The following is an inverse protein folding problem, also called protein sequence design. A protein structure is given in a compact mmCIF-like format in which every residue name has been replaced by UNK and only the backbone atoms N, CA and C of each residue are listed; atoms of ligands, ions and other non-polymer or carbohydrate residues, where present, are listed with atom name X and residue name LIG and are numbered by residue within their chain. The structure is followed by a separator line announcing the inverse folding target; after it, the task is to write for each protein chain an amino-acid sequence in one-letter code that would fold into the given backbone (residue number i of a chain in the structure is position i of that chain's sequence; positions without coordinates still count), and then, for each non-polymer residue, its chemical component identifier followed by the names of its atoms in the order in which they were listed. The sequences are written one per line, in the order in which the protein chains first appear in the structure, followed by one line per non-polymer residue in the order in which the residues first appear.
data_IF_243601128434
#
_entry.id   IF_243601128434
#
_cell.length_a   1.000
_cell.length_b   1.000
_cell.length_c   1.000
_cell.angle_alpha   90.00
_cell.angle_beta   90.00
_cell.angle_gamma   90.00
#
_symmetry.space_group_name_H-M   'P 1'
#
loop_
_entity.id
_entity.type
_entity.pdbx_description
1 polymer ?
#
# COMPACT_ATOMS: atom_id res chain seq x y z
N UNK A 1 -24.94 -12.26 14.89
CA UNK A 1 -23.14 -12.84 15.18
C UNK A 1 -22.57 -13.02 14.22
N UNK A 2 -21.60 -12.10 13.72
CA UNK A 2 -20.45 -12.03 12.02
C UNK A 2 -19.52 -12.55 13.54
N UNK A 3 -19.09 -13.46 13.51
CA UNK A 3 -17.87 -13.96 14.08
C UNK A 3 -17.18 -14.43 12.98
N UNK A 4 -15.59 -14.34 12.58
CA UNK A 4 -14.95 -14.51 11.77
C UNK A 4 -14.28 -15.91 12.31
N UNK A 5 -14.32 -16.69 12.13
CA UNK A 5 -13.61 -17.73 12.69
C UNK A 5 -12.02 -18.12 12.44
N UNK A 6 -11.31 -16.97 12.44
CA UNK A 6 -10.06 -16.72 12.92
C UNK A 6 -9.27 -17.92 13.69
N UNK A 7 -9.62 -18.64 14.51
CA UNK A 7 -9.25 -19.08 16.11
C UNK A 7 -8.68 -20.51 15.52
N UNK A 8 -8.07 -20.63 14.23
CA UNK A 8 -7.18 -21.57 14.22
C UNK A 8 -5.88 -21.42 14.33
N UNK A 9 -4.89 -21.92 15.42
CA UNK A 9 -3.67 -21.95 14.81
C UNK A 9 -2.92 -22.15 13.72
N UNK A 10 -2.22 -21.10 13.25
CA UNK A 10 -1.57 -21.08 11.68
C UNK A 10 0.01 -20.94 11.87
N UNK A 11 0.49 -21.60 11.78
CA UNK A 11 2.15 -21.47 11.28
C UNK A 11 2.67 -20.09 10.57
N UNK A 12 1.74 -20.76 8.99
CA UNK A 12 1.73 -19.21 8.37
C UNK A 12 1.42 -18.09 8.98
N UNK A 13 0.77 -17.79 9.55
CA UNK A 13 0.37 -16.76 10.26
C UNK A 13 1.11 -16.09 11.51
N UNK A 14 2.01 -17.32 12.12
CA UNK A 14 3.36 -16.68 13.07
C UNK A 14 4.47 -16.36 12.26
N UNK A 15 4.86 -16.69 11.19
CA UNK A 15 5.67 -16.65 10.50
C UNK A 15 5.35 -15.24 9.37
N UNK A 16 4.00 -14.61 9.30
CA UNK A 16 3.89 -13.62 8.63
C UNK A 16 3.73 -12.07 9.85
N UNK A 17 3.37 -12.81 11.48
CA UNK A 17 3.63 -11.91 11.97
C UNK A 17 4.69 -11.63 13.06
N UNK A 18 5.69 -12.64 12.86
CA UNK A 18 7.49 -12.35 12.96
C UNK A 18 7.75 -11.08 11.95
N UNK A 19 7.64 -11.76 10.85
CA UNK A 19 8.00 -10.31 9.87
C UNK A 19 7.17 -9.17 9.46
N UNK A 20 6.41 -8.63 10.19
CA UNK A 20 5.42 -7.64 10.32
C UNK A 20 6.28 -7.20 11.63
N UNK A 21 6.31 -7.46 12.80
CA UNK A 21 7.03 -7.27 13.88
C UNK A 21 8.59 -6.76 13.31
N UNK A 22 9.13 -7.63 12.64
CA UNK A 22 10.66 -7.10 12.28
C UNK A 22 10.23 -6.14 11.19
N UNK A 23 9.25 -5.80 10.85
CA UNK A 23 9.28 -4.55 9.52
C UNK A 23 8.90 -3.41 10.41
N UNK A 24 8.03 -3.35 11.32
CA UNK A 24 7.95 -2.31 12.39
C UNK A 24 9.16 -2.32 13.14
N UNK A 25 9.51 -2.72 13.76
CA UNK A 25 10.85 -2.43 14.38
C UNK A 25 11.73 -1.54 13.76
N UNK A 26 11.95 -2.39 12.30
CA UNK A 26 13.27 -1.52 11.48
C UNK A 26 12.68 -0.20 10.88
N UNK A 27 11.62 0.07 11.11
CA UNK A 27 10.53 1.54 10.57
C UNK A 27 11.24 2.78 11.99
N UNK A 28 11.28 1.65 12.64
CA UNK A 28 11.53 2.65 13.81
C UNK A 28 13.09 2.59 14.72
N UNK A 29 13.99 2.61 13.91
CA UNK A 29 15.52 2.42 13.99
C UNK A 29 16.05 1.47 14.49
N UNK A 30 15.34 0.21 15.20
CA UNK A 30 15.72 -0.73 15.74
C UNK A 30 16.64 -1.63 14.24
N UNK A 31 18.07 -1.70 14.16
CA UNK A 31 18.40 -2.09 12.59
C UNK A 31 18.71 -3.68 13.38
N UNK A 32 18.90 -4.29 14.50
CA UNK A 32 19.38 -5.54 15.13
C UNK A 32 18.20 -5.91 15.33
N UNK A 33 16.91 -6.04 15.15
CA UNK A 33 15.69 -6.61 15.86
C UNK A 33 15.33 -7.72 15.14
N UNK A 34 15.44 -8.59 16.31
CA UNK A 34 15.27 -9.72 15.90
C UNK A 34 14.02 -10.82 16.85
N UNK A 35 12.93 -11.72 16.45
CA UNK A 35 12.80 -12.37 17.02
C UNK A 35 13.05 -13.59 17.56
N UNK A 36 13.35 -13.60 18.82
CA UNK A 36 14.35 -14.84 19.21
C UNK A 36 13.15 -16.23 19.53
N UNK A 37 12.14 -16.14 19.55
CA UNK A 37 11.05 -17.20 20.15
C UNK A 37 9.81 -16.69 19.97
N UNK A 38 9.13 -17.94 19.16
CA UNK A 38 7.80 -17.63 19.23
C UNK A 38 7.05 -18.73 19.71
N UNK A 39 6.63 -18.85 20.61
CA UNK A 39 5.74 -20.26 21.04
C UNK A 39 4.01 -19.89 21.10
N UNK A 40 3.54 -20.30 20.40
CA UNK A 40 1.85 -21.00 20.86
C UNK A 40 1.40 -21.86 22.23
N UNK A 41 0.93 -21.55 22.62
CA UNK A 41 -0.10 -22.48 24.03
C UNK A 41 -1.04 -22.39 23.92
N UNK A 42 -1.66 -23.48 23.97
CA UNK A 42 -2.95 -23.90 23.89
C UNK A 42 -3.67 -23.65 25.54
N UNK A 43 -5.04 -22.68 26.07
CA UNK A 43 -5.37 -22.65 26.60
C UNK A 43 -5.96 -23.89 27.43
N UNK A 44 -5.56 -23.96 28.94
CA UNK A 44 -5.83 -24.99 29.92
C UNK A 44 -7.74 -25.47 29.31
N UNK A 45 -8.73 -24.55 28.91
CA UNK A 45 -10.06 -24.95 28.58
C UNK A 45 -10.04 -25.48 27.34
N UNK A 46 -8.85 -25.22 26.66
CA UNK A 46 -8.83 -25.42 25.47
C UNK A 46 -9.42 -24.78 24.05
N UNK A 47 -9.82 -23.59 24.47
CA UNK A 47 -10.80 -22.52 23.71
C UNK A 47 -9.92 -21.63 22.97
N UNK A 48 -8.65 -21.42 23.63
CA UNK A 48 -7.82 -20.18 22.57
C UNK A 48 -6.49 -20.54 22.73
N UNK A 49 -5.95 -19.64 21.87
CA UNK A 49 -3.99 -20.12 21.81
C UNK A 49 -3.42 -18.43 22.44
N UNK A 50 -2.47 -19.00 23.13
CA UNK A 50 -1.79 -17.97 23.68
C UNK A 50 -0.40 -17.58 22.96
N UNK A 51 -0.22 -16.70 22.24
CA UNK A 51 1.01 -16.52 21.79
C UNK A 51 2.04 -15.82 21.91
N UNK A 52 2.94 -16.16 22.41
CA UNK A 52 4.40 -15.60 23.18
C UNK A 52 5.26 -15.26 21.92
N UNK A 53 5.61 -13.50 21.86
CA UNK A 53 6.78 -13.64 20.97
C UNK A 53 8.02 -13.22 22.26
N UNK A 54 9.29 -14.14 22.46
CA UNK A 54 10.60 -13.15 22.52
C UNK A 54 11.22 -12.58 21.69
N UNK A 55 11.52 -11.33 22.14
CA UNK A 55 11.89 -9.87 20.81
C UNK A 55 13.40 -9.92 22.23
N UNK A 56 14.52 -9.46 20.83
CA UNK A 56 15.61 -8.61 20.99
C UNK A 56 15.52 -7.35 20.06
N UNK A 57 15.23 -6.32 21.00
CA UNK A 57 15.06 -4.95 20.07
C UNK A 57 16.22 -4.44 19.81
N UNK A 58 17.64 -4.99 20.33
CA UNK A 58 18.49 -4.01 20.16
C UNK A 58 18.75 -2.95 20.25
N UNK A 59 19.42 -1.98 19.61
CA UNK A 59 20.10 -0.87 19.70
C UNK A 59 19.16 -0.10 18.72
N UNK A 60 18.56 1.20 18.95
CA UNK A 60 18.22 2.55 17.84
C UNK A 60 19.97 2.96 17.06
N UNK A 61 19.38 2.63 15.66
CA UNK A 61 20.01 3.02 14.55
C UNK A 61 19.62 4.63 13.95
N UNK A 62 21.13 5.34 13.44
CA UNK A 62 20.84 6.41 12.62
C UNK A 62 21.60 6.12 11.38
N UNK A 63 20.96 6.51 10.11
CA UNK A 63 22.00 7.05 8.74
C UNK A 63 23.32 7.29 9.11
N UNK A 64 24.04 6.77 8.37
CA UNK A 64 25.73 6.81 8.14
C UNK A 64 25.62 7.63 6.88
N UNK A 65 26.92 6.75 6.46
CA UNK A 65 27.27 6.85 4.95
C UNK A 65 26.46 6.86 3.86
N UNK A 66 25.85 8.03 2.93
CA UNK A 66 25.00 7.19 1.53
C UNK A 66 25.77 7.29 0.69
N UNK A 67 25.98 6.58 -0.18
CA UNK A 67 26.34 6.27 -1.30
C UNK A 67 25.90 5.62 -2.79
N UNK A 68 25.77 6.00 -3.90
CA UNK A 68 25.78 5.59 -5.18
C UNK A 68 26.75 5.19 -6.20
N UNK A 69 26.88 4.13 -6.72
CA UNK A 69 27.99 3.76 -7.48
C UNK A 69 26.84 3.11 -8.91
N UNK A 70 27.24 3.63 -9.92
CA UNK A 70 26.30 3.68 -11.10
C UNK A 70 27.42 2.95 -11.97
N UNK A 71 26.82 2.03 -12.73
CA UNK A 71 28.06 1.45 -13.90
C UNK A 71 27.20 1.95 -15.35
N UNK A 72 26.02 3.05 -15.28
CA UNK A 72 25.42 3.01 -16.55
C UNK A 72 26.23 4.54 -16.87
N UNK A 73 26.68 4.78 -18.38
CA UNK A 73 27.52 5.80 -18.22
C UNK A 73 26.14 7.01 -18.58
N UNK A 74 26.21 8.30 -18.17
CA UNK A 74 25.80 9.78 -18.43
C UNK A 74 24.69 9.87 -16.75
N UNK A 75 24.98 9.23 -16.20
CA UNK A 75 24.34 9.19 -14.49
C UNK A 75 25.37 9.54 -13.55
N UNK A 76 25.27 10.45 -12.91
CA UNK A 76 26.20 10.95 -11.88
C UNK A 76 25.59 10.57 -10.43
N UNK A 77 26.30 9.80 -10.06
CA UNK A 77 26.28 8.91 -8.72
C UNK A 77 26.14 10.32 -7.89
N UNK A 78 26.59 11.59 -7.79
CA UNK A 78 26.33 12.27 -6.39
C UNK A 78 25.07 12.43 -6.23
N UNK A 79 24.75 13.45 -7.71
CA UNK A 79 23.11 13.77 -7.67
C UNK A 79 22.22 13.27 -7.49
N UNK A 80 22.53 11.49 -7.55
CA UNK A 80 21.26 10.13 -7.64
C UNK A 80 21.29 10.07 -6.09
N UNK A 81 22.68 10.43 -5.43
CA UNK A 81 22.75 10.35 -3.39
C UNK A 81 21.95 11.08 -2.70
N UNK A 82 21.88 12.34 -3.80
CA UNK A 82 20.87 13.46 -3.17
C UNK A 82 19.51 13.01 -3.45
N UNK A 83 19.10 12.18 -3.88
CA UNK A 83 17.47 12.03 -4.17
C UNK A 83 16.73 10.91 -3.53
N UNK A 84 18.15 9.71 -2.45
CA UNK A 84 17.75 9.21 -1.48
C UNK A 84 16.51 9.42 -0.77
N UNK A 85 16.17 10.98 -0.31
CA UNK A 85 15.19 10.94 0.42
C UNK A 85 15.42 11.26 1.88
N UNK A 86 16.54 10.79 2.29
CA UNK A 86 17.52 10.72 3.96
C UNK A 86 18.68 10.79 3.94
N UNK A 87 19.35 11.71 5.26
CA UNK A 87 20.73 11.80 5.28
C UNK A 87 21.15 11.77 6.16
N UNK A 88 22.70 11.42 6.40
CA UNK A 88 23.68 11.16 7.51
C UNK A 88 23.00 11.67 9.01
N UNK A 89 22.70 10.91 9.89
CA UNK A 89 22.18 11.24 11.43
C UNK A 89 20.85 11.43 11.87
N UNK A 90 19.93 11.15 10.27
CA UNK A 90 18.40 10.56 9.91
C UNK A 90 18.21 9.44 11.10
N UNK A 91 17.32 9.41 11.79
CA UNK A 91 16.59 7.97 12.44
C UNK A 91 16.72 7.16 11.36
N UNK A 92 17.28 5.75 11.32
CA UNK A 92 17.35 4.95 10.62
C UNK A 92 15.61 4.14 10.26
N UNK A 93 14.92 3.89 9.00
CA UNK A 93 14.03 3.41 8.72
C UNK A 93 14.14 2.69 7.21
N UNK A 94 13.80 1.38 7.62
CA UNK A 94 13.89 0.71 6.00
C UNK A 94 13.17 0.90 4.63
N UNK A 95 11.90 1.39 5.35
CA UNK A 95 10.94 2.28 4.36
C UNK A 95 11.68 3.56 3.52
N UNK A 96 12.64 4.21 4.35
CA UNK A 96 12.83 5.34 3.61
C UNK A 96 13.95 4.78 2.34
N UNK A 97 14.48 3.47 2.50
CA UNK A 97 15.18 2.68 1.65
C UNK A 97 14.54 2.25 0.29
N UNK A 98 13.80 1.26 1.02
CA UNK A 98 12.61 1.31 -0.21
C UNK A 98 11.96 2.12 -1.03
N UNK A 99 11.81 3.56 -0.43
CA UNK A 99 11.68 4.92 -1.59
C UNK A 99 13.02 4.86 -2.20
N UNK A 100 13.55 5.40 -1.67
CA UNK A 100 14.78 5.91 -2.07
C UNK A 100 15.02 4.60 -3.47
N UNK A 101 14.67 3.42 -3.88
CA UNK A 101 15.22 2.68 -4.89
C UNK A 101 14.31 2.76 -5.74
N UNK A 102 12.58 3.71 -5.27
CA UNK A 102 11.87 3.76 -6.29
C UNK A 102 12.00 4.86 -6.66
N UNK A 103 12.43 6.42 -5.95
CA UNK A 103 12.73 7.66 -6.48
C UNK A 103 14.28 7.40 -7.60
N UNK A 104 15.15 6.58 -7.03
CA UNK A 104 16.40 6.61 -8.10
C UNK A 104 16.03 5.46 -9.76
N UNK A 105 15.03 4.74 -9.45
CA UNK A 105 14.76 3.93 -10.39
C UNK A 105 14.00 4.99 -11.37
N UNK A 106 12.64 5.94 -10.65
CA UNK A 106 12.37 6.83 -11.71
C UNK A 106 13.16 7.92 -12.42
N UNK A 107 13.91 8.19 -11.34
CA UNK A 107 15.07 9.32 -12.21
C UNK A 107 16.53 8.95 -12.83
N UNK A 108 16.46 7.76 -13.13
CA UNK A 108 17.32 6.81 -14.06
C UNK A 108 16.39 6.28 -15.17
N UNK A 109 15.27 5.62 -15.54
CA UNK A 109 14.24 6.00 -16.22
C UNK A 109 13.80 6.81 -16.98
N UNK A 110 13.91 8.22 -16.34
CA UNK A 110 13.92 9.65 -17.19
C UNK A 110 15.14 9.91 -17.82
N UNK A 111 16.10 9.56 -17.50
CA UNK A 111 17.16 9.27 -18.96
C UNK A 111 17.54 8.71 -19.74
N UNK A 112 16.14 7.44 -20.01
CA UNK A 112 16.25 6.75 -21.07
C UNK A 112 16.70 5.45 -20.73
N UNK A 113 16.66 4.97 -19.47
CA UNK A 113 16.66 3.41 -18.70
C UNK A 113 16.46 2.85 -18.71
N UNK A 114 15.30 2.07 -19.43
CA UNK A 114 13.94 1.52 -19.03
C UNK A 114 14.75 -0.05 -18.39
N UNK A 115 15.35 -0.51 -18.40
CA UNK A 115 16.12 -1.36 -17.30
C UNK A 115 17.06 -1.37 -16.89
N UNK A 116 16.46 -0.77 -15.50
CA UNK A 116 17.50 -0.67 -14.65
C UNK A 116 17.41 -1.65 -13.41
N UNK A 117 18.57 -2.10 -12.97
CA UNK A 117 18.33 -2.91 -11.47
C UNK A 117 19.16 -2.07 -10.33
N UNK A 118 18.53 -1.73 -9.47
CA UNK A 118 19.18 -1.05 -8.43
C UNK A 118 18.95 -1.96 -6.91
N UNK A 119 20.03 -2.57 -6.07
CA UNK A 119 20.49 -3.04 -5.32
C UNK A 119 20.72 -2.30 -3.98
N UNK A 120 20.26 -2.13 -2.65
CA UNK A 120 20.76 -1.54 -1.87
C UNK A 120 21.73 -2.16 -0.86
N UNK A 121 23.11 -1.94 -0.75
CA UNK A 121 23.97 -2.62 0.08
C UNK A 121 23.83 -2.09 1.55
N UNK A 122 23.34 -2.93 2.65
CA UNK A 122 22.96 -1.99 4.17
C UNK A 122 24.78 -2.58 4.86
N UNK A 123 24.86 -1.67 5.37
CA UNK A 123 26.43 -2.49 6.12
C UNK A 123 25.92 -1.35 7.79
N UNK A 124 26.05 -2.37 8.73
CA UNK A 124 25.91 -2.19 10.25
C UNK A 124 26.95 -1.46 10.73
N UNK A 125 27.30 -0.50 11.29
CA UNK A 125 28.26 0.39 11.96
C UNK A 125 28.22 -0.27 13.85
N UNK A 126 28.38 -0.99 14.16
CA UNK A 126 27.79 -1.39 15.68
C UNK A 126 28.26 -0.63 16.93
N UNK A 127 29.54 0.19 16.41
CA UNK A 127 30.37 0.82 17.53
C UNK A 127 29.26 2.22 17.35
N UNK A 128 29.48 2.67 15.82
CA UNK A 128 28.92 3.96 16.05
C UNK A 128 27.44 4.13 16.01
N UNK A 129 26.60 2.87 15.65
CA UNK A 129 25.23 2.92 15.67
C UNK A 129 24.88 3.39 14.80
N UNK A 130 25.52 3.54 13.38
CA UNK A 130 24.99 3.97 12.23
C UNK A 130 25.08 2.87 11.33
N UNK A 131 24.00 3.06 10.27
CA UNK A 131 23.81 1.92 8.68
C UNK A 131 24.07 3.18 7.52
N UNK A 132 25.08 2.36 7.00
CA UNK A 132 25.50 2.51 5.93
C UNK A 132 24.52 2.00 4.46
N UNK A 133 24.20 2.93 3.79
CA UNK A 133 23.60 2.36 2.37
C UNK A 133 24.55 2.51 1.76
N UNK A 134 24.64 2.16 0.39
CA UNK A 134 25.59 2.12 -1.10
C UNK A 134 23.94 1.33 -1.95
N UNK A 135 23.89 2.33 -2.91
CA UNK A 135 22.98 1.86 -3.67
C UNK A 135 23.68 1.33 -4.71
N UNK A 136 24.06 0.31 -5.53
CA UNK A 136 24.61 -0.01 -6.77
C UNK A 136 23.79 -0.01 -7.88
N UNK A 137 23.64 0.77 -8.78
CA UNK A 137 23.05 0.72 -9.99
C UNK A 137 23.70 0.18 -11.60
N UNK A 138 22.90 -0.45 -11.74
CA UNK A 138 23.70 -1.49 -12.77
C UNK A 138 22.22 -1.39 -14.04
N UNK A 139 22.64 -1.79 -15.73
CA UNK A 139 21.72 -2.19 -16.50
C UNK A 139 20.70 -4.00 -15.79
N UNK A 140 19.73 -3.87 -16.09
CA UNK A 140 19.24 -5.21 -15.86
C UNK A 140 18.81 -5.88 -16.97
N UNK A 141 18.62 -7.10 -17.12
CA UNK A 141 17.71 -7.76 -17.63
C UNK A 141 17.11 -7.37 -18.76
N UNK A 142 16.92 -7.12 -20.34
CA UNK A 142 15.56 -6.42 -21.09
C UNK A 142 14.62 -7.74 -20.94
N UNK A 143 13.16 -7.27 -20.15
CA UNK A 143 12.38 -7.86 -19.90
C UNK A 143 10.92 -7.06 -20.25
N UNK A 144 9.95 -7.12 -21.24
CA UNK A 144 8.67 -6.73 -21.56
C UNK A 144 7.79 -7.37 -20.69
N UNK A 145 6.82 -6.72 -20.24
CA UNK A 145 5.33 -7.13 -20.20
C UNK A 145 4.61 -7.83 -21.19
N UNK A 146 4.40 -8.82 -21.52
CA UNK A 146 3.96 -9.82 -22.78
C UNK A 146 2.44 -9.58 -22.51
N UNK A 147 1.53 -9.40 -21.25
CA UNK A 147 0.16 -9.54 -20.61
C UNK A 147 -0.21 -9.29 -18.89
N UNK A 148 -1.07 -8.44 -18.38
CA UNK A 148 -1.41 -8.83 -17.38
C UNK A 148 -2.89 -9.18 -17.27
N UNK A 149 -2.88 -10.40 -16.73
CA UNK A 149 -3.64 -11.21 -16.21
C UNK A 149 -4.11 -11.02 -15.02
N UNK A 150 -6.12 -10.14 -14.62
CA UNK A 150 -6.29 -9.89 -13.83
C UNK A 150 -7.59 -11.23 -13.16
N UNK A 151 -7.64 -11.46 -12.20
CA UNK A 151 -8.11 -12.56 -11.33
C UNK A 151 -8.67 -12.20 -10.08
N UNK A 152 -9.95 -12.49 -9.84
CA UNK A 152 -10.79 -12.43 -8.76
C UNK A 152 -11.48 -11.29 -8.38
N UNK A 153 -11.30 -10.27 -9.70
CA UNK A 153 -12.39 -9.45 -9.74
C UNK A 153 -14.40 -9.66 -10.32
N UNK A 154 -14.73 -9.94 -9.11
CA UNK A 154 -16.31 -10.56 -9.59
C UNK A 154 -17.31 -9.56 -9.87
N UNK A 155 -17.04 -8.45 -9.10
CA UNK A 155 -17.49 -7.24 -8.87
C UNK A 155 -17.18 -5.91 -9.87
N UNK A 156 -15.70 -5.43 -9.34
CA UNK A 156 -14.91 -4.69 -9.92
C UNK A 156 -14.56 -4.94 -11.71
N UNK A 157 -14.40 -4.06 -12.25
CA UNK A 157 -14.26 -4.34 -14.08
C UNK A 157 -12.58 -4.49 -14.08
N UNK A 158 -12.06 -4.60 -15.00
CA UNK A 158 -10.97 -5.06 -15.56
C UNK A 158 -10.04 -3.68 -15.31
N UNK A 159 -10.81 -2.94 -16.18
CA UNK A 159 -10.26 -1.44 -16.48
C UNK A 159 -10.05 -0.94 -14.97
N UNK A 160 -11.00 -0.86 -13.93
CA UNK A 160 -10.34 -0.17 -12.48
C UNK A 160 -9.17 -1.02 -11.97
N UNK A 161 -9.02 -1.95 -12.06
CA UNK A 161 -7.70 -2.63 -11.49
C UNK A 161 -6.29 -2.15 -12.82
N UNK A 162 -6.72 -2.24 -13.74
CA UNK A 162 -5.51 -2.18 -14.72
C UNK A 162 -5.33 -0.34 -15.16
N UNK A 163 -5.98 0.23 -14.80
CA UNK A 163 -5.73 1.79 -14.65
C UNK A 163 -4.55 1.72 -13.56
N UNK A 164 -4.64 1.53 -12.09
CA UNK A 164 -3.74 2.02 -10.94
C UNK A 164 -2.53 0.60 -11.46
N UNK A 165 -2.24 -0.31 -12.30
CA UNK A 165 -0.74 -0.77 -12.25
C UNK A 165 -0.35 0.01 -12.71
N UNK A 166 -0.23 1.27 -13.98
CA UNK A 166 0.72 2.21 -14.44
C UNK A 166 1.65 1.55 -15.33
N UNK A 167 1.18 0.26 -15.67
CA UNK A 167 1.96 -0.50 -16.91
C UNK A 167 1.20 -1.16 -17.76
N UNK A 168 1.36 -0.86 -19.08
CA UNK A 168 0.88 -1.90 -19.72
C UNK A 168 1.49 -2.67 -20.63
N UNK A 169 0.85 -3.45 -21.32
CA UNK A 169 1.34 -4.56 -21.88
C UNK A 169 2.32 -4.12 -23.32
N UNK A 170 3.79 -4.54 -23.50
CA UNK A 170 4.45 -3.83 -24.21
C UNK A 170 5.52 -2.99 -23.58
N UNK A 171 5.35 -2.47 -22.19
CA UNK A 171 6.24 -1.57 -21.45
C UNK A 171 7.66 -2.56 -20.87
N UNK A 172 8.39 -1.58 -20.65
CA UNK A 172 9.66 -2.31 -19.96
C UNK A 172 9.15 -2.91 -18.50
N UNK A 173 9.75 -4.06 -18.40
CA UNK A 173 8.99 -4.75 -16.99
C UNK A 173 10.15 -3.88 -15.74
N UNK A 174 9.18 -3.68 -15.49
CA UNK A 174 9.36 -2.40 -13.83
C UNK A 174 9.32 -2.54 -12.53
N UNK A 175 9.77 -3.27 -11.73
CA UNK A 175 9.11 -4.40 -10.25
C UNK A 175 9.09 -3.03 -9.14
N UNK A 176 9.59 -1.74 -9.41
CA UNK A 176 8.94 -0.36 -8.47
C UNK A 176 7.80 -0.34 -8.99
N UNK A 177 7.69 0.27 -10.48
CA UNK A 177 6.16 0.30 -11.28
C UNK A 177 5.05 -0.64 -10.40
N UNK A 178 5.04 -1.88 -10.41
CA UNK A 178 4.64 -2.73 -10.42
C UNK A 178 4.17 -2.99 -8.55
N UNK A 179 5.19 -2.13 -7.96
CA UNK A 179 5.13 -2.48 -6.13
C UNK A 179 3.94 -1.31 -6.11
N UNK A 180 4.43 0.05 -6.59
CA UNK A 180 3.21 1.12 -6.77
C UNK A 180 2.10 1.20 -7.25
N UNK A 181 1.75 0.23 -8.11
CA UNK A 181 0.60 0.06 -8.75
C UNK A 181 -0.07 -1.06 -7.62
N UNK A 182 0.73 -2.05 -7.47
CA UNK A 182 0.00 -2.86 -6.03
C UNK A 182 -0.95 -2.01 -4.89
N UNK A 183 0.24 -1.30 -4.68
CA UNK A 183 -0.09 0.14 -3.23
C UNK A 183 -1.56 0.73 -3.74
N UNK A 184 -1.76 1.05 -5.05
CA UNK A 184 -2.25 2.19 -5.63
C UNK A 184 -4.06 1.33 -5.66
N UNK A 185 -3.74 -0.23 -6.23
CA UNK A 185 -4.99 -0.73 -6.16
C UNK A 185 -5.31 -1.48 -4.62
N UNK A 186 -4.30 -1.39 -3.61
CA UNK A 186 -4.37 -1.62 -2.17
C UNK A 186 -5.88 -0.42 -2.18
N UNK A 187 -5.27 0.82 -2.60
CA UNK A 187 -5.36 2.28 -1.51
C UNK A 187 -7.07 2.28 -1.93
N UNK A 188 -7.48 2.03 -3.16
CA UNK A 188 -8.92 1.69 -3.37
C UNK A 188 -10.04 1.14 -2.22
N UNK A 189 -9.43 0.56 -1.59
CA UNK A 189 -10.20 -0.32 -0.44
C UNK A 189 -10.92 -0.99 -0.71
N UNK A 190 -11.21 -1.11 -2.41
CA UNK A 190 -11.98 -2.30 -2.93
C UNK A 190 -12.03 -4.34 -2.40
N UNK A 191 -10.64 -4.21 -2.24
CA UNK A 191 -10.06 -5.86 -1.96
C UNK A 191 -9.52 -5.92 -0.42
N UNK A 192 -9.53 -6.98 0.06
CA UNK A 192 -9.07 -7.44 1.39
C UNK A 192 -7.69 -7.77 0.66
N UNK A 193 -7.35 -8.41 0.11
CA UNK A 193 -6.22 -8.90 -0.49
C UNK A 193 -5.45 -8.24 -2.14
N UNK A 194 -4.59 -7.80 -2.56
CA UNK A 194 -4.34 -7.61 -3.69
C UNK A 194 -2.42 -8.32 -4.16
N UNK A 195 -2.19 -9.46 -4.83
CA UNK A 195 -1.26 -9.83 -5.29
C UNK A 195 -0.43 -9.75 -6.23
N UNK A 196 0.49 -9.48 -6.95
CA UNK A 196 1.26 -9.53 -8.09
C UNK A 196 2.04 -10.40 -7.97
N UNK A 197 2.11 -11.42 -9.10
CA UNK A 197 3.07 -12.68 -9.52
C UNK A 197 4.16 -12.23 -11.00
N UNK A 198 5.08 -12.48 -11.08
CA UNK A 198 5.71 -12.03 -12.41
C UNK A 198 6.11 -13.95 -12.83
N UNK A 199 5.37 -14.14 -14.08
CA UNK A 199 6.12 -15.81 -14.69
C UNK A 199 6.41 -15.36 -15.40
N UNK A 200 7.45 -16.19 -16.32
CA UNK A 200 8.10 -15.86 -17.54
C UNK A 200 7.15 -16.20 -18.46
N UNK A 201 6.98 -15.40 -19.13
CA UNK A 201 6.03 -15.45 -20.54
C UNK A 201 6.12 -16.32 -21.63
N UNK A 202 5.57 -15.44 -23.33
CA UNK A 202 5.99 -16.92 -24.36
C UNK A 202 7.80 -16.61 -24.90
N UNK A 203 9.02 -15.71 -24.05
CA UNK A 203 10.53 -15.89 -24.25
C UNK A 203 11.01 -15.48 -23.13
N UNK A 204 12.13 -15.74 -22.71
CA UNK A 204 12.93 -15.27 -21.31
C UNK A 204 12.92 -13.88 -21.39
N UNK A 205 12.91 -13.51 -22.66
CA UNK A 205 12.47 -11.68 -22.36
C UNK A 205 11.23 -10.57 -22.13
N UNK A 206 10.12 -12.08 -22.16
CA UNK A 206 9.42 -11.41 -21.52
C UNK A 206 8.60 -11.86 -20.18
N UNK A 207 7.47 -11.34 -20.03
CA UNK A 207 6.92 -11.37 -18.47
C UNK A 207 5.44 -11.36 -18.70
N UNK A 208 5.01 -12.04 -18.16
CA UNK A 208 3.29 -12.06 -17.63
C UNK A 208 3.19 -11.26 -16.48
N UNK A 209 2.44 -10.52 -15.89
CA UNK A 209 1.95 -10.32 -14.28
C UNK A 209 0.54 -11.09 -14.08
N UNK A 210 0.79 -11.41 -13.07
CA UNK A 210 -0.66 -11.83 -12.61
C UNK A 210 -0.97 -10.70 -11.45
N UNK A 211 -2.22 -10.98 -11.12
CA UNK A 211 -2.67 -9.65 -10.51
C UNK A 211 -4.04 -10.49 -10.15
N UNK A 212 -3.78 -11.06 -9.08
CA UNK A 212 -4.95 -11.55 -8.42
C UNK A 212 -5.38 -10.75 -6.87
N UNK A 213 -6.45 -10.54 -7.19
CA UNK A 213 -7.41 -9.75 -6.08
C UNK A 213 -8.33 -10.60 -5.38
N UNK A 214 -8.54 -10.34 -4.02
CA UNK A 214 -10.14 -10.78 -3.26
C UNK A 214 -10.94 -9.32 -2.41
N UNK A 215 -12.04 -9.22 -3.12
CA UNK A 215 -12.61 -8.36 -2.87
C UNK A 215 -13.48 -8.31 -1.59
N UNK A 216 -13.60 -7.21 -1.56
CA UNK A 216 -14.87 -6.51 -0.02
C UNK A 216 -15.98 -6.11 -0.62
N UNK A 217 -16.72 -6.11 0.86
CA UNK A 217 -17.81 -5.11 0.42
C UNK A 217 -17.03 -3.59 0.47
N UNK A 218 -18.03 -2.93 -0.23
CA UNK A 218 -17.35 -1.65 -1.15
C UNK A 218 -18.92 -0.57 -0.44
N UNK A 219 -19.82 -0.78 0.08
CA UNK A 219 -21.06 0.00 0.81
C UNK A 219 -20.89 0.04 2.12
N UNK A 220 -21.13 0.34 2.38
CA UNK A 220 -21.58 0.70 4.16
C UNK A 220 -22.46 2.05 4.74
N UNK A 221 -23.25 1.26 5.53
CA UNK A 221 -24.13 2.11 6.21
C UNK A 221 -24.05 2.57 7.73
N UNK A 222 -24.22 4.20 7.75
CA UNK A 222 -24.23 4.35 8.85
C UNK A 222 -24.77 4.95 9.21
N UNK A 223 -25.34 4.92 10.92
CA UNK A 223 -26.67 5.42 11.88
C UNK A 223 -25.99 5.89 12.68
N UNK A 224 -26.34 7.36 13.33
CA UNK A 224 -26.17 7.99 14.50
C UNK A 224 -27.76 8.46 14.79
N UNK A 225 -27.45 8.58 16.50
CA UNK A 225 -27.98 9.39 17.02
C UNK A 225 -27.32 10.42 18.39
N UNK A 226 -27.96 11.41 17.97
CA UNK A 226 -27.53 12.38 19.16
C UNK A 226 -28.53 13.14 19.48
N UNK A 227 -28.04 14.69 20.51
CA UNK A 227 -29.09 15.11 20.93
C UNK A 227 -27.89 16.41 21.11
N UNK A 228 -28.72 17.82 20.55
CA UNK A 228 -28.03 18.97 20.41
C UNK A 228 -29.06 20.43 21.32
N UNK A 229 -28.49 21.37 22.45
CA UNK A 229 -29.15 22.12 22.89
C UNK A 229 -29.99 23.05 21.76
N UNK A 230 -29.05 22.69 20.36
CA UNK A 230 -30.04 23.95 19.36
C UNK A 230 -31.21 23.69 18.91
N UNK A 231 -31.06 22.26 18.52
CA UNK A 231 -32.11 21.51 17.67
C UNK A 231 -32.58 20.15 18.10
N UNK A 232 -32.37 19.71 19.49
CA UNK A 232 -32.96 18.76 20.22
C UNK A 232 -32.17 17.63 19.62
N UNK A 233 -33.22 16.51 19.90
CA UNK A 233 -32.68 15.24 19.50
C UNK A 233 -33.08 14.87 17.71
N UNK A 234 -31.47 14.36 17.23
CA UNK A 234 -31.01 14.27 15.78
C UNK A 234 -31.12 12.98 15.58
N UNK A 235 -31.17 12.54 14.45
CA UNK A 235 -30.78 11.17 13.82
C UNK A 235 -30.16 11.49 12.39
N UNK A 236 -28.71 10.65 12.36
CA UNK A 236 -28.20 10.76 10.60
C UNK A 236 -28.39 9.27 10.21
N UNK A 237 -28.61 9.90 9.04
CA UNK A 237 -28.39 8.21 8.03
C UNK A 237 -27.58 8.71 7.17
N UNK A 238 -26.47 7.27 6.91
CA UNK A 238 -25.18 7.90 6.09
C UNK A 238 -25.29 6.48 4.79
N UNK A 239 -25.57 6.81 3.89
CA UNK A 239 -25.11 5.44 3.10
C UNK A 239 -24.05 5.71 1.67
N UNK A 240 -22.63 5.34 1.72
CA UNK A 240 -21.96 4.96 0.97
C UNK A 240 -21.71 3.86 0.10
N UNK A 241 -21.53 4.00 -1.26
CA UNK A 241 -21.09 2.75 -1.94
C UNK A 241 -19.94 3.56 -3.41
N UNK A 242 -18.75 3.26 -2.72
CA UNK A 242 -17.08 3.49 -3.63
C UNK A 242 -16.83 2.74 -4.39
N UNK A 243 -17.52 1.63 -5.21
CA UNK A 243 -17.49 1.05 -6.42
C UNK A 243 -18.48 0.68 -7.09
N UNK A 244 -19.27 1.84 -7.20
CA UNK A 244 -20.81 1.60 -7.97
C UNK A 244 -20.61 1.16 -9.25
N UNK A 245 -21.75 -0.23 -9.04
CA UNK A 245 -21.48 -0.99 -10.51
C UNK A 245 -20.09 -1.72 -10.60
N UNK A 246 -19.38 -1.68 -10.37
CA UNK A 246 -17.63 -2.13 -10.45
C UNK A 246 -16.89 -1.10 -10.89
N UNK A 247 -17.30 0.13 -11.23
CA UNK A 247 -17.24 0.96 -12.15
C UNK A 247 -15.61 1.75 -11.55
N UNK A 248 -15.89 1.84 -10.05
CA UNK A 248 -14.82 2.81 -9.07
C UNK A 248 -15.64 3.96 -8.96
N UNK A 249 -16.59 4.50 -9.34
CA UNK A 249 -17.57 5.16 -9.01
C UNK A 249 -18.06 5.63 -7.58
N UNK A 250 -17.60 6.94 -6.84
CA UNK A 250 -18.45 6.72 -5.33
C UNK A 250 -19.69 7.51 -5.23
N UNK A 251 -20.99 6.86 -4.89
CA UNK A 251 -22.21 7.86 -4.72
C UNK A 251 -22.33 7.55 -3.06
N UNK A 252 -22.92 8.74 -2.41
CA UNK A 252 -22.95 9.06 -1.15
C UNK A 252 -24.05 10.01 -0.73
N UNK A 253 -25.12 8.81 0.20
CA UNK A 253 -26.40 9.83 0.40
C UNK A 253 -26.20 9.90 1.95
N UNK A 254 -26.34 11.07 2.53
CA UNK A 254 -26.70 11.23 4.04
C UNK A 254 -27.47 12.31 4.11
N UNK A 255 -28.53 11.82 5.21
CA UNK A 255 -29.67 12.65 5.66
C UNK A 255 -29.64 12.88 7.43
N UNK A 256 -30.02 13.91 7.94
CA UNK A 256 -30.12 14.15 9.01
C UNK A 256 -31.40 14.80 9.72
N UNK A 257 -31.95 14.50 10.53
CA UNK A 257 -33.24 15.00 10.96
C UNK A 257 -33.29 15.24 12.28
N UNK A 258 -33.46 16.17 12.44
CA UNK A 258 -33.76 17.30 13.82
C UNK A 258 -35.28 17.85 14.11
N UNK A 259 -35.74 17.99 15.72
CA UNK A 259 -37.33 18.63 15.13
C UNK A 259 -37.14 20.12 15.11
N UNK A 260 -35.78 20.48 14.59
CA UNK A 260 -36.01 22.64 13.98
C UNK A 260 -35.41 22.11 12.82
N UNK A 261 -34.83 21.22 12.16
CA UNK A 261 -33.48 21.21 11.14
C UNK A 261 -33.85 19.59 10.76
N UNK A 262 -34.02 19.83 9.23
CA UNK A 262 -33.24 18.24 8.38
C UNK A 262 -32.62 18.80 7.17
N UNK A 263 -31.55 18.13 7.12
CA UNK A 263 -30.60 17.99 6.49
C UNK A 263 -30.70 16.96 5.19
N UNK A 264 -29.98 17.03 3.64
CA UNK A 264 -30.69 15.50 2.72
C UNK A 264 -29.30 16.06 2.06
N UNK A 265 -28.07 14.75 1.34
CA UNK A 265 -27.39 15.57 0.52
C UNK A 265 -27.19 14.26 0.03
N UNK A 266 -26.78 14.28 -1.30
CA UNK A 266 -26.37 13.11 -2.45
C UNK A 266 -25.08 13.89 -3.06
N UNK A 267 -24.14 12.97 -3.14
CA UNK A 267 -22.77 13.54 -3.26
C UNK A 267 -22.37 12.21 -5.06
N UNK A 268 -21.73 12.83 -6.10
CA UNK A 268 -21.51 11.62 -7.25
C UNK A 268 -19.95 11.48 -7.42
N UNK A 269 -19.34 11.34 -7.20
CA UNK A 269 -18.12 11.15 -8.12
C UNK A 269 -17.41 10.35 -8.67
N UNK A 270 -16.91 10.92 -10.02
CA UNK A 270 -16.22 9.51 -10.53
C UNK A 270 -15.08 9.89 -10.72
N UNK A 271 -14.14 9.07 -10.31
CA UNK A 271 -12.43 9.62 -10.16
C UNK A 271 -11.68 9.58 -10.86
N UNK A 272 -12.03 8.73 -12.33
CA UNK A 272 -11.64 8.94 -13.85
C UNK A 272 -12.53 9.20 -14.75
N UNK A 273 -12.33 10.87 -14.96
CA UNK A 273 -13.48 11.22 -15.47
C UNK A 273 -13.07 11.75 -17.37
N UNK A 274 -13.79 10.26 -18.28
CA UNK A 274 -13.45 10.70 -19.62
C UNK A 274 -12.19 9.92 -19.52
N UNK A 275 -12.11 8.61 -18.66
CA UNK A 275 -10.77 7.72 -18.97
C UNK A 275 -9.60 8.71 -18.39
N UNK A 276 -9.43 9.76 -17.96
CA UNK A 276 -8.47 10.28 -17.57
C UNK A 276 -8.39 10.53 -15.87
N UNK A 277 -7.20 10.74 -15.26
CA UNK A 277 -6.53 10.63 -14.05
C UNK A 277 -6.78 11.94 -13.54
N UNK A 278 -8.50 12.26 -13.66
CA UNK A 278 -8.81 13.48 -13.21
C UNK A 278 -10.48 12.91 -12.20
N UNK A 279 -10.61 13.55 -11.28
CA UNK A 279 -11.88 13.48 -10.81
C UNK A 279 -13.00 14.66 -11.21
N UNK A 280 -13.93 13.92 -11.15
CA UNK A 280 -15.30 14.70 -11.46
C UNK A 280 -16.25 14.61 -10.18
N UNK A 281 -16.77 15.38 -10.04
CA UNK A 281 -17.71 15.11 -8.52
C UNK A 281 -19.10 16.08 -9.11
N UNK A 282 -20.24 15.77 -8.66
CA UNK A 282 -21.83 16.55 -8.25
C UNK A 282 -22.22 16.86 -7.11
N UNK A 283 -22.40 17.28 -6.29
CA UNK A 283 -23.48 17.24 -5.24
C UNK A 283 -24.74 17.94 -5.51
N UNK A 284 -25.84 17.23 -4.45
CA UNK A 284 -27.01 18.07 -4.22
C UNK A 284 -27.38 17.95 -2.94
N UNK A 285 -27.17 18.93 -2.35
CA UNK A 285 -27.85 19.20 -0.86
C UNK A 285 -29.80 19.88 -0.78
N UNK A 286 -30.30 19.62 -0.07
CA UNK A 286 -31.70 20.04 0.47
C UNK A 286 -31.33 20.11 1.94
N UNK A 287 -31.90 21.48 2.83
CA UNK A 287 -31.97 22.00 3.81
C UNK A 287 -33.09 22.68 4.33
N UNK A 288 -33.84 22.20 5.36
CA UNK A 288 -34.92 22.71 5.58
C UNK A 288 -35.17 22.96 7.33
N UNK A 289 -34.92 24.54 7.32
CA UNK A 289 -35.23 24.76 8.86
C UNK A 289 -36.21 25.79 9.20
N UNK A 290 -36.75 25.37 10.59
CA UNK A 290 -37.92 25.88 10.93
C UNK A 290 -37.71 26.83 11.79
N UNK A 291 -37.94 28.23 12.23
CA UNK A 291 -37.55 29.12 13.12
C UNK A 291 -38.79 29.26 14.07
#
# INVERSE_FOLDING_TARGET
RFWSSDDTYDPDRLALDRELLRRHYLAKGFANFRVESAIGELTPDGKAFFITYSINEGERYSFGNISVAASIKGVDPKVLAGLAGFKKGDQYDNKKIERAIDVLTDAVGERGFAFVEIRPKVERDKKNKLVNVKFSIREGPRVFVERIEITGNVRTLDKVIRRETKVSEGDAFNASKLRRGRQRIQDLNFFNKVEFKREVGSAPDKAVIKVNVEEKSTGSLNFGVGYSTDVGALIDVGLTERNLLGLGQQIEFNGSFAGSKSTGSVSFTEPYFMDRDVAAGIDAYHIRQEF
#
